data_IF_095082003828
#
_entry.id   IF_095082003828
#
_cell.length_a   1.000
_cell.length_b   1.000
_cell.length_c   1.000
_cell.angle_alpha   90.00
_cell.angle_beta   90.00
_cell.angle_gamma   90.00
#
_symmetry.space_group_name_H-M   'P 1'
#
loop_
_entity.id
_entity.type
_entity.pdbx_description
1 polymer ?
#
# COMPACT_ATOMS: atom_id res chain seq x y z
N UNK A 1 -35.21 -2.03 2.25
CA UNK A 1 -34.64 -0.63 2.72
C UNK A 1 -33.52 -1.06 3.98
N UNK A 2 -32.53 -0.64 4.02
CA UNK A 2 -31.39 -1.12 4.42
C UNK A 2 -30.28 -2.88 4.11
N UNK A 3 -30.00 -2.07 2.40
CA UNK A 3 -28.81 -2.84 2.20
C UNK A 3 -27.33 -1.94 2.77
N UNK A 4 -26.51 -2.28 3.58
CA UNK A 4 -25.65 -0.85 3.66
C UNK A 4 -24.30 -1.40 3.30
N UNK A 5 -24.28 -0.25 2.17
CA UNK A 5 -23.09 -0.31 1.35
C UNK A 5 -21.86 -0.55 2.16
N UNK A 6 -21.34 -1.16 2.76
CA UNK A 6 -20.08 -1.40 3.72
C UNK A 6 -19.31 -2.33 2.79
N UNK A 7 -18.27 -2.16 2.02
CA UNK A 7 -17.15 -1.49 2.45
C UNK A 7 -16.10 -1.86 1.48
N UNK A 8 -16.84 -0.43 0.16
CA UNK A 8 -15.25 -0.15 -0.76
C UNK A 8 -14.68 1.35 -0.12
N UNK A 9 -14.33 1.04 0.47
CA UNK A 9 -13.40 2.26 1.21
C UNK A 9 -13.35 3.10 -0.99
N UNK A 10 -13.66 4.25 -0.92
CA UNK A 10 -13.73 4.38 -2.46
C UNK A 10 -12.03 4.79 -2.60
N UNK A 11 -11.26 4.34 -3.25
CA UNK A 11 -9.86 4.16 -3.95
C UNK A 11 -9.45 5.93 -3.75
N UNK A 12 -10.22 6.53 -4.31
CA UNK A 12 -10.48 7.92 -4.08
C UNK A 12 -9.95 8.59 -2.85
N UNK A 13 -10.68 7.99 -1.82
CA UNK A 13 -10.65 8.47 -0.58
C UNK A 13 -9.17 8.27 -0.18
N UNK A 14 -8.32 7.30 0.08
CA UNK A 14 -7.32 7.04 0.40
C UNK A 14 -6.26 7.38 -0.49
N UNK A 15 -6.36 7.68 -2.03
CA UNK A 15 -5.45 8.27 -2.60
C UNK A 15 -5.59 9.99 -1.85
N UNK A 16 -7.25 10.43 -2.20
CA UNK A 16 -7.17 12.25 -1.23
C UNK A 16 -6.17 12.34 0.19
N UNK A 17 -6.79 11.46 0.72
CA UNK A 17 -5.89 11.27 2.37
C UNK A 17 -4.52 10.99 2.23
N UNK A 18 -3.85 10.54 1.15
CA UNK A 18 -2.19 9.85 0.74
C UNK A 18 -1.65 11.56 0.54
N UNK A 19 -2.33 12.33 -0.75
CA UNK A 19 -2.33 13.33 -1.20
C UNK A 19 -2.19 14.75 0.19
N UNK A 20 -3.36 14.75 0.81
CA UNK A 20 -3.36 15.49 1.90
C UNK A 20 -2.27 15.38 3.39
N UNK A 21 -1.73 14.65 3.63
CA UNK A 21 -0.73 13.39 4.30
C UNK A 21 0.32 14.25 3.69
N UNK A 22 0.88 14.10 2.73
CA UNK A 22 2.50 14.89 1.90
C UNK A 22 1.77 16.10 1.71
N UNK A 23 1.02 16.97 1.71
CA UNK A 23 0.81 18.22 1.82
C UNK A 23 1.22 18.59 3.06
N UNK A 24 0.71 18.26 4.13
CA UNK A 24 0.92 18.71 5.83
C UNK A 24 2.31 18.04 6.29
N UNK A 25 2.94 17.32 5.27
CA UNK A 25 4.02 17.17 5.86
C UNK A 25 5.10 18.54 5.43
N UNK A 26 5.05 18.52 3.78
CA UNK A 26 5.88 19.64 2.91
C UNK A 26 5.37 21.11 3.78
N UNK A 27 4.28 21.19 4.08
CA UNK A 27 3.64 22.13 4.84
C UNK A 27 4.83 22.90 6.07
N UNK A 28 5.85 21.70 7.00
CA UNK A 28 6.70 22.08 7.97
C UNK A 28 8.07 22.83 7.31
N UNK A 29 8.62 22.61 6.13
CA UNK A 29 9.95 23.22 5.64
C UNK A 29 9.48 24.85 5.51
N UNK A 30 10.53 25.56 6.17
CA UNK A 30 10.65 26.68 6.27
C UNK A 30 11.08 27.37 5.42
N UNK A 31 11.95 27.48 4.49
CA UNK A 31 12.90 28.27 3.57
C UNK A 31 12.51 28.10 2.16
N UNK A 32 12.21 28.88 1.33
CA UNK A 32 11.50 28.85 -0.40
C UNK A 32 12.10 27.91 -1.22
N UNK A 33 13.10 28.24 -1.08
CA UNK A 33 14.12 27.09 -2.52
C UNK A 33 13.73 25.34 -1.88
N UNK A 34 13.97 25.22 -0.62
CA UNK A 34 13.95 23.99 -0.33
C UNK A 34 11.87 23.86 -0.14
N UNK A 35 11.03 24.35 0.25
CA UNK A 35 9.82 24.02 -0.27
C UNK A 35 9.54 23.91 -1.43
N UNK A 36 9.84 24.58 -2.69
CA UNK A 36 9.50 24.60 -3.58
C UNK A 36 9.90 22.52 -4.44
N UNK A 37 11.47 22.51 -3.86
CA UNK A 37 12.00 21.11 -3.99
C UNK A 37 11.49 20.14 -3.09
N UNK A 38 10.94 20.25 -1.90
CA UNK A 38 10.31 19.55 -1.70
C UNK A 38 8.66 19.45 -1.88
N UNK A 39 8.34 20.11 -2.22
CA UNK A 39 7.06 20.21 -2.72
C UNK A 39 6.69 19.20 -4.20
N UNK A 40 7.31 20.03 -4.84
CA UNK A 40 7.35 19.26 -6.23
C UNK A 40 7.81 17.66 -6.27
N UNK A 41 8.75 17.25 -5.77
CA UNK A 41 9.34 16.16 -5.12
C UNK A 41 8.23 15.36 -4.54
N UNK A 42 7.14 16.41 -3.50
CA UNK A 42 6.34 15.48 -2.60
C UNK A 42 5.13 15.03 -3.61
N UNK A 43 5.02 16.18 -4.79
CA UNK A 43 3.62 15.78 -5.67
C UNK A 43 4.47 14.23 -6.77
N UNK A 44 5.57 14.25 -6.96
CA UNK A 44 5.89 13.14 -8.11
C UNK A 44 5.92 11.71 -6.85
N UNK A 45 6.88 11.55 -5.65
CA UNK A 45 6.27 10.53 -4.60
C UNK A 45 4.65 10.42 -4.29
N UNK A 46 3.94 11.04 -3.92
CA UNK A 46 2.33 10.54 -3.82
C UNK A 46 1.45 11.30 -4.70
N UNK A 47 1.86 11.72 -5.59
CA UNK A 47 0.72 11.74 -7.38
C UNK A 47 1.08 10.65 -8.21
N UNK A 48 2.13 10.87 -8.69
CA UNK A 48 2.47 10.40 -10.05
C UNK A 48 2.89 8.86 -9.52
N UNK A 49 3.48 8.64 -8.19
CA UNK A 49 3.98 7.28 -7.86
C UNK A 49 2.97 6.05 -8.07
N UNK A 50 1.78 6.46 -7.48
CA UNK A 50 0.43 5.62 -7.47
C UNK A 50 0.22 5.77 -8.36
N UNK A 51 -0.44 6.82 -9.51
CA UNK A 51 -0.56 6.79 -11.04
C UNK A 51 0.44 5.70 -12.13
N UNK A 52 1.33 5.67 -11.25
CA UNK A 52 2.55 5.22 -12.56
C UNK A 52 2.42 3.10 -12.01
N UNK A 53 2.61 3.44 -10.84
CA UNK A 53 1.46 1.99 -10.07
C UNK A 53 1.01 1.26 -10.61
N UNK A 54 -0.18 2.36 -10.45
CA UNK A 54 -1.67 1.52 -11.23
C UNK A 54 -1.61 1.17 -12.84
N UNK A 55 -1.25 1.95 -13.66
CA UNK A 55 -0.95 1.99 -15.02
C UNK A 55 0.29 0.52 -14.99
N UNK A 56 1.28 0.15 -14.31
CA UNK A 56 1.89 -0.82 -14.68
C UNK A 56 1.54 -2.07 -14.01
N UNK A 57 -0.21 -1.87 -13.23
CA UNK A 57 -0.58 -3.03 -12.79
C UNK A 57 -1.62 -3.77 -14.32
N UNK A 58 -2.26 -2.62 -14.92
CA UNK A 58 -2.96 -2.98 -15.83
C UNK A 58 -2.41 -3.81 -17.04
N UNK A 59 -0.64 -3.29 -17.04
CA UNK A 59 0.01 -4.19 -18.32
C UNK A 59 0.34 -5.34 -17.94
N UNK A 60 1.01 -5.64 -16.56
CA UNK A 60 1.49 -6.91 -16.21
C UNK A 60 2.03 -7.12 -14.98
N UNK A 61 1.15 -8.32 -14.36
CA UNK A 61 2.04 -8.53 -13.00
C UNK A 61 2.91 -8.12 -12.77
N UNK A 62 4.07 -9.19 -13.12
CA UNK A 62 5.09 -9.04 -13.10
C UNK A 62 6.02 -7.85 -12.75
N UNK A 63 6.03 -7.23 -14.17
CA UNK A 63 6.53 -5.36 -14.03
C UNK A 63 5.85 -4.92 -12.38
N UNK A 64 4.56 -5.50 -11.63
CA UNK A 64 4.15 -4.81 -10.17
C UNK A 64 5.00 -5.85 -9.57
N UNK A 65 5.25 -6.70 -9.12
CA UNK A 65 6.29 -7.43 -8.43
C UNK A 65 7.75 -7.02 -8.57
N UNK A 66 8.09 -6.61 -9.75
CA UNK A 66 9.85 -6.08 -9.66
C UNK A 66 9.76 -4.95 -9.06
N UNK A 67 8.75 -3.94 -9.76
CA UNK A 67 8.68 -2.39 -9.01
C UNK A 67 8.51 -2.34 -7.83
N UNK A 68 7.63 -3.31 -7.34
CA UNK A 68 7.95 -3.08 -5.33
C UNK A 68 8.65 -3.66 -4.80
N UNK A 69 9.34 -5.07 -5.43
CA UNK A 69 10.51 -5.24 -5.04
C UNK A 69 12.44 -4.75 -5.07
N UNK A 70 12.19 -3.63 -6.16
CA UNK A 70 13.03 -2.59 -6.53
C UNK A 70 13.02 -1.46 -5.33
N UNK A 71 11.52 -1.16 -5.04
CA UNK A 71 11.81 -0.13 -4.04
C UNK A 71 12.29 -0.70 -3.05
N UNK A 72 11.38 -1.47 -2.42
CA UNK A 72 12.18 -2.47 -0.74
C UNK A 72 13.43 -2.52 -0.82
N UNK A 73 14.42 -2.65 -1.73
CA UNK A 73 15.61 -2.69 -1.64
C UNK A 73 16.47 -1.55 -1.72
N UNK A 74 16.06 -0.74 -2.31
CA UNK A 74 16.40 0.75 -2.52
C UNK A 74 16.29 1.36 -0.83
N UNK A 75 15.12 1.44 -0.20
CA UNK A 75 14.63 1.52 0.95
C UNK A 75 15.37 1.07 2.39
N UNK A 76 15.68 -0.29 1.60
CA UNK A 76 16.57 -1.04 3.37
C UNK A 76 18.24 -0.96 2.92
N UNK A 77 18.42 -0.32 1.74
CA UNK A 77 19.41 0.25 1.62
C UNK A 77 19.96 1.69 2.15
N UNK A 78 19.01 2.48 1.89
CA UNK A 78 19.26 4.15 2.47
C UNK A 78 19.14 3.32 3.66
N UNK A 79 17.65 2.51 4.41
CA UNK A 79 18.18 2.59 5.83
C UNK A 79 19.02 2.04 6.68
N UNK A 80 19.74 1.26 6.06
CA UNK A 80 21.16 0.87 6.48
C UNK A 80 22.00 1.85 6.56
N UNK A 81 22.07 2.70 5.44
CA UNK A 81 23.01 3.90 5.43
C UNK A 81 22.89 4.88 6.66
N UNK A 82 21.52 5.38 6.87
CA UNK A 82 21.46 5.88 8.04
C UNK A 82 21.14 5.18 9.95
N UNK A 83 20.96 4.03 9.78
CA UNK A 83 20.63 3.25 10.96
C UNK A 83 20.55 1.51 10.77
N UNK A 84 21.49 0.79 11.24
CA UNK A 84 21.13 -0.37 10.93
C UNK A 84 19.93 -1.00 11.60
N UNK A 85 19.62 -0.63 13.10
CA UNK A 85 18.66 -1.02 13.87
C UNK A 85 17.14 -0.85 12.66
N UNK A 86 17.00 0.37 12.27
CA UNK A 86 15.75 0.78 11.49
C UNK A 86 15.87 0.01 10.07
N UNK A 87 16.85 -0.53 9.65
CA UNK A 87 16.72 -1.61 8.46
C UNK A 87 15.94 -2.74 8.65
N UNK A 88 16.56 -3.32 10.01
CA UNK A 88 16.49 -4.74 10.65
C UNK A 88 14.52 -4.79 10.97
N UNK A 89 14.40 -3.56 11.41
CA UNK A 89 12.79 -3.38 11.94
C UNK A 89 11.95 -3.45 10.64
N UNK A 90 12.35 -2.59 9.60
CA UNK A 90 11.89 -2.47 8.69
C UNK A 90 11.66 -3.86 7.68
N UNK A 91 12.70 -4.64 7.37
CA UNK A 91 12.64 -5.92 6.72
C UNK A 91 11.91 -6.87 7.59
N UNK A 92 12.02 -6.62 8.58
CA UNK A 92 11.10 -7.15 9.62
C UNK A 92 9.74 -7.74 9.21
N UNK A 93 9.30 -6.75 9.41
CA UNK A 93 8.25 -6.00 9.22
C UNK A 93 7.39 -6.02 7.79
N UNK A 94 8.20 -6.18 6.86
CA UNK A 94 7.77 -6.42 5.28
C UNK A 94 7.79 -7.76 5.72
N UNK A 95 8.80 -8.65 5.76
CA UNK A 95 8.78 -10.12 5.80
C UNK A 95 7.29 -10.63 6.52
N UNK A 96 6.98 -10.18 7.61
CA UNK A 96 5.95 -10.46 8.14
C UNK A 96 4.29 -10.11 7.33
N UNK A 97 3.99 -9.28 7.15
CA UNK A 97 2.94 -8.52 6.43
C UNK A 97 2.98 -9.66 4.99
N UNK A 98 3.93 -9.70 4.62
CA UNK A 98 4.34 -10.61 3.05
C UNK A 98 3.73 -11.70 3.16
N UNK A 99 4.48 -12.73 4.39
CA UNK A 99 4.14 -14.21 4.21
C UNK A 99 3.40 -14.27 5.43
N UNK A 100 3.79 -13.79 6.54
CA UNK A 100 3.32 -14.14 7.97
C UNK A 100 1.47 -14.14 8.07
N UNK A 101 1.40 -12.68 7.64
CA UNK A 101 0.00 -12.42 7.51
C UNK A 101 -0.89 -13.29 6.49
N UNK A 102 -0.82 -13.20 5.43
CA UNK A 102 -1.25 -14.00 4.42
C UNK A 102 -1.55 -15.65 4.66
N UNK A 103 -0.01 -16.14 5.38
CA UNK A 103 -0.68 -17.47 6.02
C UNK A 103 -1.43 -17.68 7.11
N UNK A 104 -1.64 -16.69 7.46
CA UNK A 104 -2.10 -16.60 8.60
C UNK A 104 -3.53 -16.71 8.58
N UNK A 105 -3.98 -15.48 7.41
CA UNK A 105 -5.39 -15.64 6.76
C UNK A 105 -5.96 -16.69 6.56
N UNK A 106 -4.95 -17.62 5.79
CA UNK A 106 -5.06 -18.52 4.86
C UNK A 106 -5.34 -19.76 5.86
N UNK A 107 -4.78 -19.72 6.64
CA UNK A 107 -5.64 -20.45 8.11
C UNK A 107 -6.45 -20.39 8.67
N UNK A 108 -6.80 -19.33 8.80
CA UNK A 108 -7.88 -19.14 9.32
C UNK A 108 -9.65 -18.53 8.08
N UNK A 109 -9.09 -19.11 7.10
CA UNK A 109 -9.96 -19.54 6.07
C UNK A 109 -11.47 -20.42 6.12
N UNK A 110 -10.82 -21.72 7.04
CA UNK A 110 -11.62 -22.52 7.38
C UNK A 110 -12.60 -22.65 8.45
N UNK A 111 -11.73 -21.82 9.44
CA UNK A 111 -13.01 -21.32 10.60
C UNK A 111 -13.63 -20.17 10.77
N UNK A 112 -13.76 -19.84 9.48
CA UNK A 112 -15.30 -18.55 9.19
C UNK A 112 -16.04 -19.86 9.56
N UNK A 113 -16.94 -18.91 9.82
CA UNK A 113 -18.41 -19.41 10.12
C UNK A 113 -19.30 -18.86 8.86
N UNK A 114 -19.12 -19.97 7.94
CA UNK A 114 -19.89 -18.89 6.51
C UNK A 114 -21.53 -19.52 6.82
N UNK A 115 -22.48 -18.03 7.11
CA UNK A 115 -24.02 -18.18 7.08
C UNK A 115 -24.16 -18.70 5.85
N UNK A 116 -24.37 -20.30 5.59
CA UNK A 116 -25.22 -20.27 4.14
C UNK A 116 -26.86 -19.58 4.14
N UNK A 117 -26.43 -18.24 3.39
CA UNK A 117 -28.49 -17.96 2.84
C UNK A 117 -28.73 -19.06 1.65
N UNK A 118 -30.41 -18.69 1.88
CA UNK A 118 -31.00 -19.62 1.04
C UNK A 118 -30.77 -19.63 -0.40
N UNK A 119 -29.58 -18.75 -0.58
CA UNK A 119 -29.11 -18.01 -1.98
C UNK A 119 -27.97 -18.45 -2.85
N UNK A 120 -26.89 -18.87 -1.66
CA UNK A 120 -25.77 -19.72 -2.10
C UNK A 120 -25.88 -20.56 -3.03
N UNK A 121 -24.79 -20.06 -3.86
CA UNK A 121 -24.48 -20.52 -5.28
C UNK A 121 -24.19 -22.06 -5.70
N UNK A 122 -24.81 -22.79 -6.62
CA UNK A 122 -24.95 -24.25 -7.00
C UNK A 122 -23.42 -24.85 -7.04
N UNK A 123 -23.86 -25.67 -6.73
CA UNK A 123 -22.51 -26.97 -6.63
C UNK A 123 -22.40 -27.46 -8.24
N UNK A 124 -21.01 -26.93 -8.51
CA UNK A 124 -20.70 -27.90 -10.05
C UNK A 124 -20.75 -28.97 -9.26
N UNK A 125 -21.53 -30.21 -10.16
CA UNK A 125 -21.61 -31.59 -10.38
C UNK A 125 -20.18 -31.60 -11.61
#
# INVERSE_FOLDING_TARGET
NYQSNEDSVPGALSLNAAIFASVCLASRLHTPWHAFTTVTTSFELFALWPLFRKNVKTWSQTAHISLNLLMSLVCVVCLIYKTVVGAVLYTLVVVFITFVCPAWLYKLQPHKNNIYGPWDEAIPT
#
